data_IF_019630750606
#
_entry.id   IF_019630750606
#
_cell.length_a   1.000
_cell.length_b   1.000
_cell.length_c   1.000
_cell.angle_alpha   90.00
_cell.angle_beta   90.00
_cell.angle_gamma   90.00
#
_symmetry.space_group_name_H-M   'P 1'
#
loop_
_entity.id
_entity.type
_entity.pdbx_description
1 polymer ?
#
# COMPACT_ATOMS: atom_id res chain seq x y z
N UNK A 1 5.64 12.73 -7.22
CA UNK A 1 7.08 11.41 -7.83
C UNK A 1 7.95 12.96 -8.93
N UNK A 2 7.02 13.22 -9.50
CA UNK A 2 7.31 14.07 -10.60
C UNK A 2 8.50 15.93 -10.79
N UNK A 3 8.32 15.61 -9.16
CA UNK A 3 9.70 17.45 -9.11
C UNK A 3 11.12 16.82 -8.85
N UNK A 4 10.94 15.91 -8.63
CA UNK A 4 12.82 14.87 -8.44
C UNK A 4 13.03 14.69 -10.01
N UNK A 5 14.86 15.08 -9.82
CA UNK A 5 15.51 15.03 -11.12
C UNK A 5 15.41 13.99 -12.25
N UNK A 6 15.60 13.08 -11.46
CA UNK A 6 15.21 11.62 -12.08
C UNK A 6 14.14 10.96 -12.65
N UNK A 7 12.93 11.92 -12.71
CA UNK A 7 11.56 11.63 -13.04
C UNK A 7 11.20 12.16 -14.27
N UNK A 8 10.50 11.01 -15.45
CA UNK A 8 10.14 11.61 -16.54
C UNK A 8 9.21 13.31 -16.43
N UNK A 9 9.25 14.11 -17.12
CA UNK A 9 8.38 15.39 -17.09
C UNK A 9 7.12 15.18 -17.13
N UNK A 10 6.09 13.95 -17.56
CA UNK A 10 5.13 13.71 -17.58
C UNK A 10 4.78 11.86 -17.28
N UNK A 11 3.58 12.62 -17.17
CA UNK A 11 3.02 10.58 -16.66
C UNK A 11 3.02 10.10 -18.09
N UNK A 12 4.05 9.08 -17.77
CA UNK A 12 4.05 8.05 -19.00
C UNK A 12 2.70 7.25 -19.26
N UNK A 13 2.60 6.55 -20.30
CA UNK A 13 1.14 5.55 -20.36
C UNK A 13 1.91 4.19 -20.45
N UNK A 14 1.30 3.58 -19.37
CA UNK A 14 1.72 1.84 -19.46
C UNK A 14 0.46 1.52 -19.60
N UNK A 15 -0.83 1.95 -19.90
CA UNK A 15 -2.20 1.24 -19.91
C UNK A 15 -2.27 0.44 -18.38
N UNK A 16 -2.29 1.73 -17.22
CA UNK A 16 -2.31 1.28 -15.92
C UNK A 16 -2.81 2.15 -15.52
N UNK A 17 -3.85 2.22 -14.39
CA UNK A 17 -4.50 3.35 -13.83
C UNK A 17 -2.96 4.71 -13.44
N UNK A 18 -3.67 5.95 -13.08
CA UNK A 18 -3.01 7.01 -12.70
C UNK A 18 -2.61 6.65 -11.52
N UNK A 19 -2.77 5.74 -10.56
CA UNK A 19 -2.24 5.84 -9.25
C UNK A 19 -1.14 4.25 -9.60
N UNK A 20 -1.30 3.85 -9.94
CA UNK A 20 0.32 2.60 -10.36
C UNK A 20 0.27 3.23 -11.26
N UNK A 21 0.59 3.87 -12.36
CA UNK A 21 1.58 5.00 -13.51
C UNK A 21 2.57 5.56 -12.44
N UNK A 22 1.60 6.50 -11.44
CA UNK A 22 2.47 7.54 -10.13
C UNK A 22 3.28 6.62 -9.22
N UNK A 23 2.87 5.36 -8.86
CA UNK A 23 3.89 4.48 -8.18
C UNK A 23 5.04 4.17 -8.94
N UNK A 24 5.08 3.30 -10.09
CA UNK A 24 6.04 3.10 -10.76
C UNK A 24 7.07 4.14 -10.44
N UNK A 25 6.49 5.46 -11.15
CA UNK A 25 7.71 6.57 -11.31
C UNK A 25 8.07 6.90 -10.07
N UNK A 26 7.35 6.81 -8.95
CA UNK A 26 7.74 6.81 -8.08
C UNK A 26 9.20 6.21 -6.90
N UNK A 27 8.54 4.67 -7.34
CA UNK A 27 9.75 3.48 -6.95
C UNK A 27 10.88 3.87 -7.87
N UNK A 28 10.81 3.79 -9.18
CA UNK A 28 12.06 3.89 -10.09
C UNK A 28 12.79 4.96 -9.57
N UNK A 29 12.02 6.49 -9.60
CA UNK A 29 12.82 7.41 -8.55
C UNK A 29 13.70 7.23 -7.24
N UNK A 30 12.87 6.51 -6.29
CA UNK A 30 13.62 6.28 -4.97
C UNK A 30 15.09 4.71 -5.67
N UNK A 31 14.62 4.02 -6.53
CA UNK A 31 15.63 3.22 -6.71
C UNK A 31 15.58 2.16 -5.56
N UNK A 32 14.61 1.42 -5.72
CA UNK A 32 13.93 0.44 -5.09
C UNK A 32 14.03 -1.05 -5.86
N UNK A 33 13.56 -1.55 -4.95
CA UNK A 33 14.50 -3.10 -5.32
C UNK A 33 13.16 -3.93 -6.18
N UNK A 34 12.20 -2.95 -6.03
CA UNK A 34 10.82 -3.76 -6.96
C UNK A 34 9.42 -3.02 -6.23
N UNK A 35 8.71 -2.65 -7.05
CA UNK A 35 7.15 -2.38 -6.69
C UNK A 35 5.87 -3.12 -7.32
N UNK A 36 5.32 -3.64 -7.14
CA UNK A 36 3.98 -4.26 -8.10
C UNK A 36 2.78 -4.05 -7.81
N UNK A 37 1.92 -4.00 -9.09
CA UNK A 37 0.94 -3.48 -9.12
C UNK A 37 -0.43 -4.84 -9.69
N UNK A 38 -1.26 -4.49 -8.88
CA UNK A 38 -2.68 -5.62 -8.70
C UNK A 38 -3.29 -6.02 -9.90
N UNK A 39 -2.94 -5.04 -10.96
CA UNK A 39 -3.90 -4.86 -12.43
C UNK A 39 -3.24 -5.62 -12.99
N UNK A 40 -3.67 -6.95 -13.73
CA UNK A 40 -3.12 -7.53 -14.83
C UNK A 40 -4.83 -7.72 -15.29
N UNK A 41 -4.37 -7.42 -16.63
CA UNK A 41 -5.64 -6.93 -17.30
C UNK A 41 -7.08 -8.01 -17.61
N UNK A 42 -8.04 -8.10 -17.01
CA UNK A 42 -9.37 -8.57 -16.69
C UNK A 42 -9.20 -10.84 -16.63
N UNK A 43 -8.06 -11.34 -17.20
CA UNK A 43 -8.21 -12.48 -17.00
C UNK A 43 -7.01 -13.68 -17.04
N UNK A 44 -5.98 -12.33 -16.32
CA UNK A 44 -4.85 -13.01 -15.85
C UNK A 44 -4.57 -13.08 -14.72
N UNK A 45 -4.17 -13.81 -14.20
CA UNK A 45 -3.93 -13.88 -12.78
C UNK A 45 -2.39 -13.93 -12.52
N UNK A 46 -1.86 -12.84 -12.24
CA UNK A 46 -0.48 -13.28 -11.88
C UNK A 46 -0.03 -13.97 -10.72
N UNK A 47 0.66 -14.97 -10.14
CA UNK A 47 0.97 -15.68 -9.51
C UNK A 47 2.28 -14.84 -8.92
N UNK A 48 2.28 -14.68 -7.73
CA UNK A 48 3.71 -14.31 -7.78
C UNK A 48 4.02 -14.95 -6.24
N UNK A 49 4.73 -16.12 -6.61
CA UNK A 49 5.48 -16.69 -5.40
C UNK A 49 6.70 -16.09 -5.24
N UNK A 50 6.55 -15.42 -4.02
CA UNK A 50 7.57 -14.46 -3.08
C UNK A 50 8.08 -15.76 -1.67
N UNK A 51 9.46 -16.21 -1.89
CA UNK A 51 10.11 -16.64 -0.48
C UNK A 51 10.90 -15.16 -0.33
N UNK A 52 10.48 -14.85 1.16
CA UNK A 52 10.77 -13.64 1.97
C UNK A 52 11.71 -14.30 3.01
N UNK A 53 13.21 -13.63 2.94
CA UNK A 53 13.68 -13.86 4.39
C UNK A 53 14.80 -12.61 4.75
N UNK A 54 13.83 -12.39 6.01
CA UNK A 54 14.03 -11.37 6.26
C UNK A 54 12.91 -10.00 6.55
N UNK A 55 12.07 -9.69 5.18
CA UNK A 55 11.22 -8.55 5.25
C UNK A 55 9.73 -9.44 5.70
N UNK A 56 8.61 -8.80 6.59
CA UNK A 56 7.62 -8.99 6.40
C UNK A 56 6.89 -8.56 5.63
N UNK A 57 6.23 -8.94 4.79
CA UNK A 57 5.17 -8.27 4.20
C UNK A 57 3.86 -7.81 5.56
N UNK A 58 3.83 -6.30 5.44
CA UNK A 58 3.06 -5.86 6.15
C UNK A 58 1.98 -5.04 5.61
N UNK A 59 0.68 -5.22 5.11
CA UNK A 59 -0.05 -4.77 5.07
C UNK A 59 -0.27 -3.05 5.91
N UNK A 60 -1.75 -2.58 4.27
CA UNK A 60 -1.48 -1.16 5.25
C UNK A 60 -2.05 -1.00 6.33
N UNK A 61 -3.31 -1.55 6.33
CA UNK A 61 -3.59 -1.99 8.31
C UNK A 61 -2.87 -2.26 9.30
N UNK A 62 -1.95 -2.97 9.27
CA UNK A 62 -1.18 -3.82 9.74
C UNK A 62 0.12 -2.80 10.26
N UNK A 63 0.67 -1.68 9.19
CA UNK A 63 1.17 -0.81 9.25
C UNK A 63 0.66 0.70 10.73
N UNK A 64 -0.08 0.97 9.68
CA UNK A 64 -0.80 1.93 10.66
C UNK A 64 -1.08 1.18 11.67
N UNK A 65 -1.80 0.05 12.39
CA UNK A 65 -1.44 -0.22 13.79
C UNK A 65 -0.27 -0.28 14.44
N UNK A 66 0.72 -0.38 13.40
CA UNK A 66 1.86 -0.88 14.15
C UNK A 66 2.68 0.96 14.53
N UNK A 67 2.64 1.47 13.97
CA UNK A 67 2.90 3.31 13.67
C UNK A 67 2.07 4.00 15.00
N UNK A 68 0.99 2.89 15.20
CA UNK A 68 0.71 3.75 16.50
C UNK A 68 0.61 3.04 17.42
N UNK A 69 1.19 1.80 17.63
CA UNK A 69 1.78 1.01 18.89
C UNK A 69 2.99 1.87 19.36
N UNK A 70 3.78 2.27 18.37
CA UNK A 70 5.23 2.48 18.42
C UNK A 70 5.32 4.05 18.83
N UNK A 71 3.74 4.67 18.91
CA UNK A 71 3.90 6.29 19.21
C UNK A 71 4.34 7.46 17.91
N UNK A 72 4.01 6.95 16.58
CA UNK A 72 4.70 7.60 15.55
C UNK A 72 3.39 8.04 15.04
N UNK A 73 1.92 7.73 15.73
CA UNK A 73 0.48 8.65 15.57
C UNK A 73 -0.04 7.93 16.61
N UNK A 74 -1.60 8.95 16.83
CA UNK A 74 -2.55 8.41 17.81
C UNK A 74 -2.72 7.43 17.00
N UNK A 75 -4.33 6.57 18.24
CA UNK A 75 -4.86 5.20 17.76
C UNK A 75 -6.13 5.72 16.98
N UNK A 76 -5.91 6.71 17.94
CA UNK A 76 -7.28 7.42 17.27
C UNK A 76 -6.87 8.08 15.34
N UNK A 77 -6.11 8.59 14.82
CA UNK A 77 -5.46 8.39 13.50
C UNK A 77 -5.47 7.58 12.77
N UNK A 78 -4.72 6.28 13.49
CA UNK A 78 -4.62 5.16 12.63
C UNK A 78 -6.20 4.61 12.65
N UNK A 79 -6.94 4.35 13.67
CA UNK A 79 -8.65 4.03 13.11
C UNK A 79 -8.96 4.83 12.02
N UNK A 80 -9.26 6.13 12.24
CA UNK A 80 -9.35 7.07 11.11
C UNK A 80 -8.81 6.70 9.65
N UNK A 81 -7.54 6.74 9.83
CA UNK A 81 -6.89 6.34 8.05
C UNK A 81 -7.82 5.13 7.63
N UNK A 82 -7.68 3.79 8.96
CA UNK A 82 -8.01 2.63 8.13
C UNK A 82 -9.62 2.63 8.10
N UNK A 83 -10.23 3.25 8.61
CA UNK A 83 -12.13 3.30 8.37
C UNK A 83 -11.96 4.00 7.02
N UNK A 84 -11.40 5.10 6.82
CA UNK A 84 -11.38 6.03 5.31
C UNK A 84 -10.92 4.97 4.31
N UNK A 85 -10.00 4.32 4.43
CA UNK A 85 -9.58 3.39 3.54
C UNK A 85 -9.95 2.17 3.12
N UNK A 86 -11.19 1.71 4.16
CA UNK A 86 -11.63 0.51 4.14
C UNK A 86 -12.52 0.25 2.79
N UNK A 87 -13.50 1.15 2.42
CA UNK A 87 -14.45 0.90 1.54
C UNK A 87 -13.68 1.30 -0.08
N UNK A 88 -12.86 1.79 -0.12
CA UNK A 88 -11.69 2.02 -1.50
C UNK A 88 -10.67 0.70 -1.71
N UNK A 89 -10.64 -0.47 -0.57
CA UNK A 89 -9.94 -1.45 -0.56
C UNK A 89 -10.84 -3.17 -0.47
N UNK A 90 -11.91 -3.22 0.07
CA UNK A 90 -12.73 -3.73 0.07
C UNK A 90 -12.71 -4.43 1.29
N UNK A 91 -12.10 -3.28 2.44
CA UNK A 91 -11.84 -4.12 3.57
C UNK A 91 -12.65 -4.51 4.57
N UNK A 92 -14.15 -3.76 4.26
CA UNK A 92 -15.25 -3.40 5.39
C UNK A 92 -16.02 -5.23 6.57
N UNK A 93 -15.55 -5.88 5.78
CA UNK A 93 -16.29 -7.23 5.73
C UNK A 93 -14.74 -7.79 6.00
N UNK A 94 -13.29 -7.49 6.30
CA UNK A 94 -12.36 -8.32 6.78
C UNK A 94 -12.04 -8.65 7.89
N UNK A 95 -11.72 -10.00 8.48
CA UNK A 95 -11.80 -10.21 9.99
C UNK A 95 -10.56 -10.07 9.75
N UNK A 96 -9.64 -9.64 9.58
CA UNK A 96 -8.25 -9.34 9.50
C UNK A 96 -7.84 -8.21 10.25
N UNK A 97 -8.74 -6.97 9.26
CA UNK A 97 -9.01 -5.70 9.17
C UNK A 97 -9.93 -5.81 11.10
N UNK A 98 -10.91 -5.72 11.13
CA UNK A 98 -11.50 -5.11 12.09
C UNK A 98 -10.43 -5.97 13.69
N UNK A 99 -9.55 -7.39 13.44
CA UNK A 99 -8.99 -7.60 14.55
C UNK A 99 -7.89 -6.79 14.73
N UNK A 100 -7.19 -6.00 13.94
CA UNK A 100 -6.17 -4.73 13.69
C UNK A 100 -6.90 -3.76 14.36
N UNK A 101 -8.42 -3.45 13.87
CA UNK A 101 -8.67 -2.02 14.81
C UNK A 101 -9.37 -2.54 16.38
N UNK A 102 -9.46 -3.42 16.33
CA UNK A 102 -9.89 -3.91 18.20
C UNK A 102 -7.88 -3.85 18.80
N UNK A 103 -7.10 -3.94 18.50
CA UNK A 103 -5.78 -3.68 18.99
C UNK A 103 -5.59 -2.48 19.22
N UNK A 104 -6.26 -1.19 18.45
CA UNK A 104 -5.88 -0.04 18.83
C UNK A 104 -6.83 0.35 20.04
N UNK A 105 -7.69 -0.16 20.71
CA UNK A 105 -8.64 -0.24 21.33
C UNK A 105 -8.33 -0.52 23.05
N UNK A 106 -7.18 -1.32 23.02
CA UNK A 106 -6.60 -1.52 23.95
C UNK A 106 -4.66 -1.16 24.57
#
# INVERSE_FOLDING_TARGET
PYERGDTPESRPTFGLDDGETDGIVLANALDVDGFLTDEFGGTNFALIHAVLQGPRIVPTPRLLCDYARNDHMTHEEARTLIETISPHRSWENSPYVTQLLQHLDA
#
